data_IF_840022905206
#
_entry.id   IF_840022905206
#
_cell.length_a   1.000
_cell.length_b   1.000
_cell.length_c   1.000
_cell.angle_alpha   90.00
_cell.angle_beta   90.00
_cell.angle_gamma   90.00
#
_symmetry.space_group_name_H-M   'P 1'
#
loop_
_entity.id
_entity.type
_entity.pdbx_description
1 polymer ?
#
# COMPACT_ATOMS: atom_id res chain seq x y z
N UNK A 1 -6.41 6.07 -20.97
CA UNK A 1 -6.99 6.19 -20.09
C UNK A 1 -6.07 7.76 -19.00
N UNK A 2 -6.75 8.46 -18.67
CA UNK A 2 -5.99 9.94 -17.70
C UNK A 2 -5.59 9.05 -16.28
N UNK A 3 -6.56 8.50 -16.28
CA UNK A 3 -6.75 8.40 -14.74
C UNK A 3 -5.48 7.22 -14.53
N UNK A 4 -5.66 5.99 -15.59
CA UNK A 4 -4.53 4.71 -15.08
C UNK A 4 -3.46 5.20 -14.95
N UNK A 5 -2.87 6.42 -16.54
CA UNK A 5 -2.01 6.79 -16.75
C UNK A 5 -1.33 6.92 -15.08
N UNK A 6 -2.28 8.27 -14.83
CA UNK A 6 -1.70 8.60 -13.12
C UNK A 6 -1.16 7.94 -12.06
N UNK A 7 -2.00 6.87 -12.04
CA UNK A 7 -1.69 5.83 -11.26
C UNK A 7 -0.36 5.07 -11.40
N UNK A 8 -0.67 4.69 -12.91
CA UNK A 8 0.70 3.74 -13.19
C UNK A 8 1.98 4.95 -12.90
N UNK A 9 1.96 5.79 -13.54
CA UNK A 9 3.04 6.97 -12.94
C UNK A 9 3.66 7.15 -11.56
N UNK A 10 2.60 7.11 -11.12
CA UNK A 10 2.99 7.28 -9.27
C UNK A 10 3.11 6.28 -8.32
N UNK A 11 2.95 5.02 -9.32
CA UNK A 11 2.92 3.78 -8.04
C UNK A 11 3.94 3.25 -7.98
N UNK A 12 4.96 2.21 -7.16
CA UNK A 12 6.04 1.83 -7.11
C UNK A 12 5.53 0.67 -6.13
N UNK A 13 6.69 -0.65 -6.44
CA UNK A 13 6.58 -1.57 -5.37
C UNK A 13 7.69 -2.01 -5.20
N UNK A 14 8.10 -2.47 -3.77
CA UNK A 14 9.15 -2.88 -3.25
C UNK A 14 8.89 -4.12 -2.53
N UNK A 15 9.47 -4.92 -2.98
CA UNK A 15 9.56 -6.86 -3.41
C UNK A 15 10.08 -6.61 -1.26
N UNK A 16 9.42 -7.58 -0.59
CA UNK A 16 9.59 -8.14 0.56
C UNK A 16 10.01 -9.48 0.76
N UNK A 17 10.56 -9.54 1.79
CA UNK A 17 11.40 -11.01 2.03
C UNK A 17 10.22 -12.28 2.45
N UNK A 18 10.28 -13.67 1.84
CA UNK A 18 9.13 -14.56 2.05
C UNK A 18 8.91 -14.51 3.40
N UNK A 19 7.65 -14.52 4.10
CA UNK A 19 6.99 -14.76 5.39
C UNK A 19 7.58 -15.89 5.67
N UNK A 20 7.75 -16.47 6.67
CA UNK A 20 8.09 -17.58 7.15
C UNK A 20 6.85 -18.51 7.45
N UNK A 21 7.07 -20.36 7.58
CA UNK A 21 6.28 -20.83 7.53
C UNK A 21 5.05 -20.37 8.61
N UNK A 22 5.25 -20.64 9.42
CA UNK A 22 4.31 -20.21 11.14
C UNK A 22 3.95 -18.92 10.74
N UNK A 23 4.03 -18.17 9.91
CA UNK A 23 3.60 -16.84 10.12
C UNK A 23 2.34 -16.84 10.13
N UNK A 24 1.16 -16.44 11.19
CA UNK A 24 0.32 -15.77 11.14
C UNK A 24 -0.38 -14.70 10.86
N UNK A 25 -0.70 -14.23 9.82
CA UNK A 25 -1.34 -12.81 9.81
C UNK A 25 -2.95 -12.72 10.26
N UNK A 26 -3.51 -14.01 10.39
CA UNK A 26 -5.02 -13.80 10.98
C UNK A 26 -4.64 -14.01 12.55
N UNK A 27 -3.60 -14.07 13.49
CA UNK A 27 -3.62 -14.01 14.69
C UNK A 27 -3.75 -12.88 15.50
N UNK A 28 -4.02 -12.78 16.43
CA UNK A 28 -4.62 -11.35 17.01
C UNK A 28 -6.04 -10.32 16.16
N UNK A 29 -6.74 -11.33 15.10
CA UNK A 29 -7.55 -9.96 14.36
C UNK A 29 -8.55 -9.59 15.69
N UNK A 30 -8.73 -8.29 15.30
CA UNK A 30 -9.79 -7.48 15.71
C UNK A 30 -10.18 -6.62 14.35
N UNK A 31 -11.70 -7.32 14.33
CA UNK A 31 -11.93 -6.81 12.87
C UNK A 31 -13.56 -6.01 13.80
N UNK A 32 -13.43 -4.99 13.66
CA UNK A 32 -14.72 -3.95 14.63
C UNK A 32 -15.41 -2.99 13.41
N UNK A 33 -16.21 -2.55 13.85
CA UNK A 33 -17.29 -1.39 13.24
C UNK A 33 -16.26 0.04 12.94
N UNK A 34 -15.76 0.32 13.36
CA UNK A 34 -15.10 1.92 14.01
C UNK A 34 -13.60 1.52 12.90
N UNK A 35 -13.09 0.70 12.62
CA UNK A 35 -11.61 -0.16 11.99
C UNK A 35 -12.07 0.33 10.77
N UNK A 36 -13.27 -0.79 10.26
CA UNK A 36 -13.81 -0.74 9.11
C UNK A 36 -14.56 -0.35 8.19
N UNK A 37 -15.20 0.81 9.42
CA UNK A 37 -16.03 2.10 8.47
C UNK A 37 -14.20 3.24 7.87
N UNK A 38 -13.32 3.24 8.63
CA UNK A 38 -11.98 4.09 8.75
C UNK A 38 -11.35 3.67 6.92
N UNK A 39 -11.51 1.83 7.27
CA UNK A 39 -11.13 1.63 6.01
C UNK A 39 -11.56 1.63 4.69
N UNK A 40 -12.84 2.13 4.88
CA UNK A 40 -13.80 2.17 3.55
C UNK A 40 -14.11 4.02 3.22
N UNK A 41 -13.69 4.70 4.35
CA UNK A 41 -13.80 6.23 3.84
C UNK A 41 -12.19 6.27 3.79
N UNK A 42 -11.46 5.71 3.88
CA UNK A 42 -9.71 6.09 3.48
C UNK A 42 -9.85 5.71 2.13
N UNK A 43 -10.24 4.40 1.68
CA UNK A 43 -10.62 3.97 0.58
C UNK A 43 -11.31 4.55 -0.87
N UNK A 44 -12.50 5.30 -0.12
CA UNK A 44 -13.40 6.42 -0.82
C UNK A 44 -12.55 7.45 -0.99
N UNK A 45 -11.32 8.02 -0.51
CA UNK A 45 -10.86 9.37 -0.29
C UNK A 45 -9.10 8.87 -1.02
N UNK A 46 -9.16 7.52 -1.59
CA UNK A 46 -8.31 7.18 -2.42
C UNK A 46 -8.65 7.48 -3.84
N UNK A 47 -10.08 6.43 -3.83
CA UNK A 47 -10.23 6.70 -5.47
C UNK A 47 -10.57 8.37 -5.85
N UNK A 48 -10.73 9.41 -4.67
CA UNK A 48 -11.57 10.67 -5.19
C UNK A 48 -9.81 11.31 -5.52
N UNK A 49 -8.92 11.04 -4.44
CA UNK A 49 -7.49 11.45 -4.94
C UNK A 49 -6.95 10.98 -6.64
N UNK A 50 -7.57 10.01 -6.89
CA UNK A 50 -6.97 9.24 -7.70
C UNK A 50 -7.77 10.01 -9.33
N UNK A 51 -8.66 9.90 -8.71
CA UNK A 51 -9.52 10.71 -9.98
C UNK A 51 -9.31 11.90 -10.26
N UNK A 52 -9.08 12.99 -9.31
CA UNK A 52 -8.22 14.05 -9.43
C UNK A 52 -7.00 14.65 -9.75
N UNK A 53 -6.30 13.40 -9.83
CA UNK A 53 -4.78 13.61 -9.80
C UNK A 53 -4.11 14.33 -8.99
N UNK A 54 -4.03 13.84 -7.48
CA UNK A 54 -3.77 14.32 -6.92
C UNK A 54 -2.87 13.20 -5.69
N UNK A 55 -1.60 13.26 -6.09
CA UNK A 55 -0.75 12.13 -5.70
C UNK A 55 -0.32 11.84 -4.26
N UNK A 56 -0.72 13.20 -3.49
CA UNK A 56 0.02 13.69 -2.33
C UNK A 56 -1.43 13.18 -1.52
N UNK A 57 -2.92 13.50 -1.86
CA UNK A 57 -3.70 13.10 -1.09
C UNK A 57 -3.88 11.61 -1.80
N UNK A 58 -3.12 10.72 -2.73
CA UNK A 58 -3.76 9.24 -2.91
C UNK A 58 -3.04 8.84 -1.49
N UNK A 59 -1.37 9.35 -1.59
CA UNK A 59 -0.76 8.53 -0.26
C UNK A 59 -1.16 8.81 1.01
N UNK A 60 -1.52 9.82 1.14
CA UNK A 60 -2.04 9.83 2.56
C UNK A 60 -3.24 9.37 3.01
N UNK A 61 -4.34 9.09 2.08
CA UNK A 61 -5.25 8.13 1.88
C UNK A 61 -4.84 6.49 2.09
N UNK A 62 -4.07 6.18 1.29
CA UNK A 62 -3.25 4.80 1.22
C UNK A 62 -2.70 4.86 3.04
N UNK A 63 -1.93 5.86 3.20
CA UNK A 63 -1.61 5.29 4.57
C UNK A 63 -2.60 5.16 5.60
N UNK A 64 -3.62 5.78 5.48
CA UNK A 64 -4.36 6.29 6.68
C UNK A 64 -5.67 4.48 6.35
N UNK A 65 -5.53 4.06 4.89
CA UNK A 65 -5.76 2.50 4.51
C UNK A 65 -4.91 1.36 5.53
N UNK A 66 -3.91 1.68 5.32
CA UNK A 66 -2.81 0.64 5.91
C UNK A 66 -3.03 1.02 7.36
N UNK A 67 -2.96 2.05 8.12
CA UNK A 67 -3.56 1.84 9.61
C UNK A 67 -4.39 1.16 10.01
N UNK A 68 -5.48 1.26 9.33
CA UNK A 68 -6.93 0.73 9.54
C UNK A 68 -6.73 -0.88 9.96
N UNK A 69 -6.11 -0.95 8.29
CA UNK A 69 -5.58 -2.60 8.31
C UNK A 69 -5.11 -2.89 9.03
N UNK A 70 -3.79 -2.76 9.96
CA UNK A 70 -2.91 -2.46 10.83
C UNK A 70 -4.10 -3.02 12.31
N UNK A 71 -4.85 -1.97 12.56
CA UNK A 71 -5.82 -1.84 13.86
C UNK A 71 -6.31 -3.59 13.69
N UNK A 72 -6.60 -3.91 12.64
CA UNK A 72 -7.54 -5.17 12.50
C UNK A 72 -6.44 -6.48 12.34
N UNK A 73 -5.48 -5.98 11.91
CA UNK A 73 -4.64 -7.45 11.83
C UNK A 73 -3.23 -6.83 11.70
N UNK A 74 -2.96 -6.57 13.42
CA UNK A 74 -1.48 -6.47 13.72
C UNK A 74 -0.61 -7.08 13.50
N UNK A 75 -0.50 -8.55 13.46
CA UNK A 75 0.46 -8.73 12.57
C UNK A 75 1.22 -9.09 11.30
N UNK A 76 0.08 -8.35 10.64
CA UNK A 76 0.50 -7.57 9.20
C UNK A 76 2.23 -6.92 9.14
N UNK A 77 2.22 -6.44 10.47
CA UNK A 77 3.79 -4.85 10.56
C UNK A 77 4.52 -5.79 11.31
N UNK A 78 5.35 -6.85 10.17
CA UNK A 78 6.54 -7.32 10.85
C UNK A 78 7.60 -6.54 10.99
N UNK A 79 8.69 -7.20 11.40
CA UNK A 79 9.79 -6.29 10.79
C UNK A 79 10.40 -5.97 10.02
N UNK A 80 10.02 -6.43 9.08
CA UNK A 80 10.61 -6.55 7.43
C UNK A 80 9.70 -5.09 6.84
N UNK A 81 7.99 -5.32 7.13
CA UNK A 81 7.62 -4.24 6.63
C UNK A 81 8.13 -3.34 7.71
N UNK A 82 8.11 -2.64 8.90
CA UNK A 82 8.58 -1.76 9.30
C UNK A 82 10.03 -1.22 9.41
N UNK A 83 10.90 -2.00 8.84
CA UNK A 83 11.74 -1.42 8.50
C UNK A 83 12.06 -0.64 6.74
N UNK A 84 10.96 -1.87 5.95
CA UNK A 84 10.77 -1.32 4.66
C UNK A 84 10.13 0.54 4.17
N UNK A 85 9.20 0.48 5.66
CA UNK A 85 8.45 1.58 5.35
C UNK A 85 9.47 2.57 6.19
N UNK A 86 10.58 2.82 7.18
CA UNK A 86 11.25 3.33 7.28
C UNK A 86 12.22 4.01 6.46
N UNK A 87 12.54 2.92 5.57
CA UNK A 87 13.72 3.49 4.45
C UNK A 87 12.91 4.07 3.57
N UNK A 88 11.79 4.43 3.38
CA UNK A 88 10.87 4.56 2.02
C UNK A 88 10.28 6.36 2.71
N UNK A 89 9.70 6.14 3.64
CA UNK A 89 8.81 7.12 4.00
C UNK A 89 9.01 8.41 3.46
N UNK A 90 10.10 8.63 3.57
CA UNK A 90 11.02 10.33 3.41
C UNK A 90 10.96 10.56 1.68
N UNK A 91 10.49 9.38 0.71
CA UNK A 91 10.57 9.51 -0.56
C UNK A 91 9.22 9.45 -1.14
N UNK A 92 8.28 8.91 -0.16
CA UNK A 92 6.98 8.45 -0.63
C UNK A 92 5.79 9.03 0.27
N UNK A 93 4.86 9.43 -0.62
CA UNK A 93 3.43 10.12 -0.20
C UNK A 93 2.78 8.98 0.85
N UNK A 94 2.78 7.82 0.96
CA UNK A 94 1.69 6.98 1.01
C UNK A 94 2.37 4.97 0.99
N UNK A 95 2.17 4.30 1.54
CA UNK A 95 2.28 3.28 1.25
C UNK A 95 1.50 1.76 2.16
N UNK A 96 1.34 1.18 1.59
CA UNK A 96 0.54 0.10 2.06
C UNK A 96 0.90 -1.34 1.56
N UNK A 97 0.83 -2.31 2.92
CA UNK A 97 1.10 -3.67 2.34
C UNK A 97 0.41 -4.52 1.33
N UNK A 98 0.88 -4.93 0.25
CA UNK A 98 -0.44 -5.50 -0.79
C UNK A 98 0.67 -6.93 -0.85
N UNK A 99 -0.67 -7.92 -1.20
CA UNK A 99 -0.29 -9.78 -1.46
C UNK A 99 -0.72 -10.37 0.00
N UNK A 100 -1.11 -11.56 -0.07
CA UNK A 100 -1.13 -12.49 0.29
C UNK A 100 -0.78 -13.91 0.75
N UNK A 101 0.04 -14.25 1.42
CA UNK A 101 0.62 -15.97 1.41
C UNK A 101 2.11 -15.25 1.21
N UNK A 102 3.17 -16.05 0.98
CA UNK A 102 4.03 -16.27 1.09
C UNK A 102 5.33 -15.33 0.42
N UNK A 103 4.70 -14.04 0.60
CA UNK A 103 5.57 -13.15 0.47
C UNK A 103 4.61 -11.67 0.22
N UNK A 104 5.38 -10.89 -0.47
CA UNK A 104 4.50 -9.78 -0.98
C UNK A 104 5.02 -8.61 -1.16
N UNK A 105 4.28 -7.45 -1.32
CA UNK A 105 4.66 -5.79 -1.60
C UNK A 105 4.50 -4.85 -0.91
N UNK A 106 5.54 -3.89 -0.56
CA UNK A 106 5.22 -2.51 0.08
C UNK A 106 4.57 -1.65 -1.42
N UNK A 107 3.19 -1.31 -1.50
CA UNK A 107 3.06 -0.40 -2.39
C UNK A 107 3.44 1.04 -1.77
N UNK A 108 4.43 2.16 -2.89
CA UNK A 108 4.27 3.04 -2.45
C UNK A 108 3.81 4.22 -3.56
N UNK A 109 3.32 5.39 -3.09
CA UNK A 109 2.51 6.43 -3.66
C UNK A 109 4.15 7.37 -3.99
N UNK A 110 4.20 7.75 -5.11
CA UNK A 110 5.49 8.82 -5.08
C UNK A 110 5.84 9.48 -6.44
N UNK A 111 5.49 10.29 -6.68
CA UNK A 111 5.75 11.51 -7.71
C UNK A 111 7.29 11.89 -7.89
N UNK A 112 8.33 10.89 -7.33
CA UNK A 112 9.33 11.02 -7.64
C UNK A 112 10.05 9.50 -7.79
N UNK A 113 11.59 9.28 -8.10
CA UNK A 113 11.69 7.89 -8.86
C UNK A 113 12.08 7.60 -6.89
N UNK A 114 12.16 6.27 -6.98
CA UNK A 114 12.24 5.79 -5.87
C UNK A 114 13.65 4.66 -6.09
N UNK A 115 14.54 5.08 -5.31
CA UNK A 115 15.28 3.89 -5.63
C UNK A 115 15.17 2.68 -5.04
N UNK A 116 14.95 1.99 -5.57
CA UNK A 116 15.61 0.08 -5.98
C UNK A 116 14.11 -0.49 -5.33
N UNK A 117 13.44 0.55 -5.84
CA UNK A 117 11.78 0.17 -5.91
C UNK A 117 11.33 -0.50 -7.57
N UNK A 118 10.58 -1.32 -7.68
CA UNK A 118 10.05 -1.52 -9.02
C UNK A 118 9.28 -0.64 -9.56
N UNK A 119 9.47 0.02 -10.78
CA UNK A 119 8.33 0.90 -11.29
C UNK A 119 7.28 -0.31 -12.11
N UNK A 120 5.70 0.20 -11.10
CA UNK A 120 4.81 -0.65 -12.41
C UNK A 120 4.37 0.10 -13.47
N UNK A 121 3.86 -1.52 -14.19
CA UNK A 121 3.84 -1.20 -15.46
C UNK A 121 2.36 -1.46 -16.10
N UNK A 122 2.11 -0.93 -16.62
CA UNK A 122 0.61 -1.45 -17.32
C UNK A 122 0.64 -2.90 -17.82
N UNK A 123 -0.29 -3.81 -17.46
CA UNK A 123 -0.45 -4.83 -18.64
C UNK A 123 -0.79 -4.55 -19.60
N UNK A 124 -0.72 -4.77 -20.46
CA UNK A 124 -1.35 -4.16 -21.58
C UNK A 124 -1.57 -5.38 -22.50
N UNK A 125 -2.35 -5.67 -22.71
CA UNK A 125 -2.73 -7.03 -23.46
C UNK A 125 -2.79 -6.76 -24.74
N UNK A 126 -1.63 -6.39 -25.17
CA UNK A 126 -1.31 -6.04 -26.78
C UNK A 126 -1.75 -7.49 -27.95
N UNK A 127 -3.05 -7.16 -28.09
CA UNK A 127 -3.11 -8.79 -28.85
C UNK A 127 -3.59 -8.44 -30.31
#
# INVERSE_FOLDING_TARGET
DAVLNFIVDKLWLVALPQRQRDYDVLANTSVNPVSAKKLADATERCWQAMLNGDAKGWGEATRTCFEAQLEMYPNMLTADVSEAVERYRSGAYGWKLTGCGGGGYLILVSDREIPNAIKVQPCRNIS
#
